data_IF_978929651264
#
_entry.id   IF_978929651264
#
_cell.length_a   1.000
_cell.length_b   1.000
_cell.length_c   1.000
_cell.angle_alpha   90.00
_cell.angle_beta   90.00
_cell.angle_gamma   90.00
#
_symmetry.space_group_name_H-M   'P 1'
#
loop_
_entity.id
_entity.type
_entity.pdbx_description
1 polymer ?
#
# COMPACT_ATOMS: atom_id res chain seq x y z
N UNK A 1 -12.04 6.50 -50.56
CA UNK A 1 -11.74 7.23 -49.54
C UNK A 1 -12.65 6.47 -48.34
N UNK A 2 -12.28 5.57 -47.57
CA UNK A 2 -12.60 5.21 -46.10
C UNK A 2 -11.52 4.97 -45.38
N UNK A 3 -10.43 5.75 -44.36
CA UNK A 3 -9.84 5.27 -43.80
C UNK A 3 -10.52 4.61 -42.17
N UNK A 4 -10.42 3.39 -42.22
CA UNK A 4 -10.81 3.34 -40.60
C UNK A 4 -9.85 3.61 -39.97
N UNK A 5 -9.80 3.98 -38.95
CA UNK A 5 -9.30 4.53 -37.61
C UNK A 5 -9.04 3.39 -37.35
N UNK A 6 -7.46 2.53 -37.47
CA UNK A 6 -7.59 1.48 -36.46
C UNK A 6 -7.16 2.06 -34.99
N UNK A 7 -7.94 2.35 -33.66
CA UNK A 7 -7.82 2.30 -32.78
C UNK A 7 -6.34 2.01 -32.28
N UNK A 8 -5.63 2.58 -31.91
CA UNK A 8 -3.93 2.58 -31.35
C UNK A 8 -4.58 1.88 -29.93
N UNK A 9 -4.75 0.52 -29.89
CA UNK A 9 -4.59 -0.19 -28.29
C UNK A 9 -3.17 -0.34 -27.94
N UNK A 10 -2.55 0.60 -27.58
CA UNK A 10 -1.47 0.70 -26.39
C UNK A 10 -2.05 1.21 -25.35
N UNK A 11 -2.72 0.12 -24.78
CA UNK A 11 -2.71 0.32 -23.27
C UNK A 11 -1.41 0.35 -22.86
N UNK A 12 -1.29 1.42 -22.31
CA UNK A 12 -0.42 1.59 -21.38
C UNK A 12 0.24 0.78 -20.60
N UNK A 13 0.98 -0.08 -20.90
CA UNK A 13 1.73 -0.83 -19.42
C UNK A 13 2.09 -0.06 -18.43
N UNK A 14 1.09 -0.25 -17.29
CA UNK A 14 0.91 0.37 -16.42
C UNK A 14 2.51 -0.32 -15.58
N UNK A 15 3.31 0.17 -15.18
CA UNK A 15 4.32 -0.35 -14.62
C UNK A 15 4.40 -1.53 -13.67
N UNK A 16 4.89 -2.92 -14.02
CA UNK A 16 4.54 -3.49 -13.56
C UNK A 16 4.85 -4.17 -11.70
N UNK A 17 5.17 -3.07 -11.35
CA UNK A 17 5.54 -2.94 -9.92
C UNK A 17 4.11 -1.60 -9.20
N UNK A 18 3.18 -1.12 -9.75
CA UNK A 18 2.59 0.37 -9.32
C UNK A 18 0.96 -1.05 -8.58
N UNK A 19 1.04 -2.35 -9.34
CA UNK A 19 -0.70 -2.47 -8.80
C UNK A 19 -0.10 -3.79 -7.62
N UNK A 20 -0.22 -3.78 -6.46
CA UNK A 20 -0.08 -4.38 -5.05
C UNK A 20 -2.07 -4.98 -4.88
N UNK A 21 -1.59 -6.42 -4.33
CA UNK A 21 -2.70 -7.05 -4.25
C UNK A 21 -3.20 -6.27 -2.68
N UNK A 22 -4.71 -5.75 -2.78
CA UNK A 22 -5.11 -5.29 -1.54
C UNK A 22 -5.99 -5.88 -1.11
N UNK A 23 -6.74 -5.46 0.24
CA UNK A 23 -7.83 -6.38 0.50
C UNK A 23 -9.18 -5.74 0.36
N UNK A 24 -10.35 -5.74 0.14
CA UNK A 24 -11.44 -4.79 -0.43
C UNK A 24 -11.78 -3.86 0.62
N UNK A 25 -12.60 -2.99 0.44
CA UNK A 25 -13.35 -1.86 1.43
C UNK A 25 -13.44 -2.15 2.66
N UNK A 26 -15.11 -3.25 2.61
CA UNK A 26 -14.89 -3.57 3.85
C UNK A 26 -14.94 -4.96 4.05
N UNK A 27 -13.68 -5.81 3.37
CA UNK A 27 -13.38 -6.69 4.02
C UNK A 27 -13.36 -7.18 5.01
N UNK A 28 -13.28 -8.34 5.77
CA UNK A 28 -13.56 -9.00 6.50
C UNK A 28 -12.64 -10.08 7.07
N UNK A 29 -12.23 -10.03 8.20
CA UNK A 29 -11.38 -11.86 8.58
C UNK A 29 -11.75 -12.79 9.02
N UNK A 30 -11.52 -13.63 8.80
CA UNK A 30 -12.67 -15.37 8.89
C UNK A 30 -13.06 -15.59 10.48
N UNK A 31 -13.13 -14.16 11.10
CA UNK A 31 -13.23 -14.07 12.66
C UNK A 31 -14.48 -13.00 12.69
N UNK A 32 -14.95 -12.26 11.57
CA UNK A 32 -15.72 -11.34 11.84
C UNK A 32 -14.98 -9.89 11.94
N UNK A 33 -13.77 -10.13 12.03
CA UNK A 33 -12.97 -8.47 11.95
C UNK A 33 -12.77 -8.25 10.75
N UNK A 34 -12.48 -6.57 11.09
CA UNK A 34 -12.74 -5.69 9.57
C UNK A 34 -10.99 -5.94 9.50
N UNK A 35 -10.87 -5.92 8.43
CA UNK A 35 -9.37 -5.72 7.82
C UNK A 35 -9.13 -4.07 7.87
N UNK A 36 -8.20 -3.68 8.71
CA UNK A 36 -7.75 -2.53 8.71
C UNK A 36 -6.36 -1.87 7.88
N UNK A 37 -5.77 -2.97 8.03
CA UNK A 37 -3.67 -2.85 6.66
C UNK A 37 -4.36 -2.82 5.27
N UNK A 38 -5.71 -2.77 4.57
CA UNK A 38 -5.27 -2.78 3.36
C UNK A 38 -4.51 -3.19 2.32
N UNK A 39 -3.77 -1.68 2.59
CA UNK A 39 -2.94 -1.61 1.38
C UNK A 39 -1.35 -2.24 2.45
N UNK A 40 -1.16 -1.50 3.60
CA UNK A 40 0.36 -2.15 4.25
C UNK A 40 0.50 -3.64 4.63
N UNK A 41 -0.96 -4.56 4.45
CA UNK A 41 -0.75 -5.68 4.61
C UNK A 41 0.19 -6.50 3.18
N UNK A 42 -0.01 -5.84 2.46
CA UNK A 42 1.35 -6.35 1.17
C UNK A 42 2.38 -6.90 1.50
N UNK A 43 3.11 -5.74 2.23
CA UNK A 43 4.33 -5.92 3.06
C UNK A 43 4.69 -6.26 4.31
N UNK A 44 3.67 -6.28 5.08
CA UNK A 44 3.51 -7.18 6.40
C UNK A 44 3.39 -8.39 6.56
N UNK A 45 2.46 -8.79 5.63
CA UNK A 45 2.22 -10.48 5.74
C UNK A 45 2.89 -11.18 4.93
N UNK A 46 3.18 -12.59 4.94
CA UNK A 46 3.53 -13.57 4.06
C UNK A 46 4.98 -13.47 4.07
N UNK A 47 5.53 -14.32 3.40
CA UNK A 47 7.00 -13.93 2.78
C UNK A 47 7.65 -13.48 2.27
N UNK A 48 7.22 -12.78 1.17
CA UNK A 48 7.29 -12.36 -0.28
C UNK A 48 8.40 -11.19 0.52
N UNK A 49 8.37 -10.30 1.44
CA UNK A 49 9.03 -9.11 1.91
C UNK A 49 9.93 -9.47 2.97
N UNK A 50 10.60 -9.95 3.53
CA UNK A 50 11.34 -10.43 4.90
C UNK A 50 12.14 -8.83 5.32
N UNK A 51 12.25 -8.62 4.12
CA UNK A 51 13.72 -7.52 4.67
C UNK A 51 12.87 -6.07 4.86
N UNK A 52 11.54 -5.86 4.33
CA UNK A 52 10.54 -4.98 4.75
C UNK A 52 10.19 -5.08 6.08
N UNK A 53 9.67 -6.15 6.63
CA UNK A 53 9.65 -6.56 8.03
C UNK A 53 10.61 -6.06 8.92
N UNK A 54 11.81 -6.95 8.38
CA UNK A 54 12.93 -6.41 9.61
C UNK A 54 13.02 -5.13 9.57
N UNK A 55 13.25 -3.72 8.45
CA UNK A 55 13.04 -2.42 8.41
C UNK A 55 12.46 -1.79 9.50
N UNK A 56 10.86 -2.45 9.35
CA UNK A 56 10.05 -2.66 10.09
C UNK A 56 9.54 -2.55 11.42
N UNK A 57 10.49 -3.55 12.09
CA UNK A 57 10.82 -3.72 13.29
C UNK A 57 12.18 -2.90 13.89
N UNK A 58 12.42 -2.73 13.01
CA UNK A 58 14.04 -1.55 13.09
C UNK A 58 13.46 -0.54 13.54
N UNK A 59 12.40 0.03 12.51
CA UNK A 59 11.55 1.44 13.49
C UNK A 59 11.02 1.49 14.42
N UNK A 60 10.47 0.58 15.13
CA UNK A 60 10.14 0.17 16.58
C UNK A 60 8.44 -0.24 16.48
N UNK A 61 8.36 -0.94 15.08
CA UNK A 61 7.07 -1.57 15.45
C UNK A 61 6.95 -2.80 16.60
N UNK A 62 6.22 -2.68 17.20
CA UNK A 62 6.52 -3.29 18.96
C UNK A 62 6.37 -4.98 18.61
N UNK A 63 5.13 -5.80 17.69
CA UNK A 63 5.75 -6.84 17.43
C UNK A 63 4.31 -7.21 16.35
N UNK A 64 4.77 -8.92 15.89
CA UNK A 64 4.09 -9.34 15.07
C UNK A 64 2.40 -8.96 14.53
N UNK A 65 1.89 -9.03 15.61
CA UNK A 65 0.29 -8.70 15.44
C UNK A 65 -0.34 -7.18 15.31
N UNK A 66 0.87 -6.29 16.00
CA UNK A 66 0.90 -4.66 15.35
C UNK A 66 1.03 -4.62 13.99
N UNK A 67 2.22 -5.44 13.69
CA UNK A 67 2.66 -5.39 11.82
C UNK A 67 1.52 -6.25 11.26
N UNK A 68 0.84 -6.75 11.37
CA UNK A 68 0.15 -7.62 11.15
C UNK A 68 -1.44 -7.62 10.77
N UNK A 69 -1.93 -6.32 11.92
CA UNK A 69 -2.96 -6.40 12.01
C UNK A 69 -3.49 -4.66 11.94
N UNK A 70 -2.79 -4.12 12.23
CA UNK A 70 -2.44 -1.99 12.32
C UNK A 70 -2.52 -1.87 11.11
N UNK A 71 -3.45 -0.64 10.86
CA UNK A 71 -2.95 0.23 9.25
C UNK A 71 -1.94 0.66 9.96
N UNK A 72 -0.35 0.97 8.80
CA UNK A 72 0.49 1.66 8.83
C UNK A 72 -0.19 2.93 8.22
N UNK A 73 -0.14 3.93 8.63
CA UNK A 73 -0.35 5.31 8.15
C UNK A 73 0.78 6.20 7.88
N UNK A 74 1.13 6.99 7.05
CA UNK A 74 1.81 7.72 6.45
C UNK A 74 1.75 9.28 6.59
N UNK A 75 2.10 9.83 7.98
CA UNK A 75 2.10 11.06 7.98
C UNK A 75 2.77 12.28 7.36
N UNK A 76 2.35 12.39 6.12
CA UNK A 76 3.08 13.57 5.70
C UNK A 76 2.98 15.11 6.48
N UNK A 77 3.67 15.38 7.02
CA UNK A 77 3.84 17.02 7.86
C UNK A 77 4.45 18.15 6.34
N UNK A 78 4.15 19.02 6.67
CA UNK A 78 4.81 20.11 5.90
C UNK A 78 5.28 21.50 6.26
N UNK A 79 6.15 20.73 7.24
CA UNK A 79 6.81 21.93 7.97
C UNK A 79 7.95 22.46 7.59
N UNK A 80 8.27 23.54 8.00
CA UNK A 80 9.47 24.30 7.65
C UNK A 80 9.97 25.54 8.32
N UNK A 81 10.66 25.82 9.15
CA UNK A 81 11.31 26.82 9.60
C UNK A 81 11.18 28.44 9.27
N UNK A 82 11.17 28.44 7.52
CA UNK A 82 11.04 29.71 7.09
C UNK A 82 9.74 30.31 6.65
N UNK A 83 8.59 29.49 6.95
CA UNK A 83 7.44 29.71 6.49
C UNK A 83 6.66 29.20 7.81
N UNK A 84 5.84 30.89 8.77
CA UNK A 84 5.46 30.40 9.53
C UNK A 84 3.99 30.09 9.47
N UNK A 85 3.12 29.62 8.32
CA UNK A 85 2.06 29.08 7.97
C UNK A 85 1.92 27.47 7.77
N UNK A 86 3.48 26.99 8.46
CA UNK A 86 3.92 25.81 8.39
C UNK A 86 4.36 25.18 10.06
#
# INVERSE_FOLDING_TARGET
VSASAMSDSRQREGGIYLHFENAGDHETTTRGEQILNRYSRHLTTGHDFPGAQAMLYAAGVPNERAMKTAPHVGIASVWWEGNPCN
#
